data_IF_183022149142
#
_entry.id   IF_183022149142
#
_cell.length_a   1.000
_cell.length_b   1.000
_cell.length_c   1.000
_cell.angle_alpha   90.00
_cell.angle_beta   90.00
_cell.angle_gamma   90.00
#
_symmetry.space_group_name_H-M   'P 1'
#
loop_
_entity.id
_entity.type
_entity.pdbx_description
1 polymer ?
#
# COMPACT_ATOMS: atom_id res chain seq x y z
N UNK A 1 8.40 -4.63 -23.87
CA UNK A 1 7.59 -4.78 -22.81
C UNK A 1 8.46 -3.59 -21.64
N UNK A 2 7.64 -2.49 -21.20
CA UNK A 2 8.69 -1.80 -20.05
C UNK A 2 8.60 -2.50 -18.34
N UNK A 3 10.13 -3.11 -18.33
CA UNK A 3 10.50 -3.34 -17.21
C UNK A 3 9.46 -3.85 -16.53
N UNK A 4 8.07 -4.42 -16.31
CA UNK A 4 7.48 -5.16 -15.43
C UNK A 4 7.20 -6.60 -15.98
N UNK A 5 7.79 -7.45 -15.30
CA UNK A 5 7.94 -9.06 -14.76
C UNK A 5 6.61 -9.41 -14.59
N UNK A 6 5.67 -8.71 -14.41
CA UNK A 6 4.24 -8.88 -13.65
C UNK A 6 4.54 -8.89 -12.03
N UNK A 7 5.68 -9.17 -11.81
CA UNK A 7 6.30 -9.25 -10.31
C UNK A 7 5.88 -7.77 -9.78
N UNK A 8 5.09 -8.51 -7.82
CA UNK A 8 4.98 -7.15 -7.02
C UNK A 8 6.01 -6.70 -6.75
N UNK A 9 7.29 -6.79 -6.78
CA UNK A 9 8.98 -6.07 -6.96
C UNK A 9 8.79 -5.11 -7.77
N UNK A 10 8.50 -5.46 -9.10
CA UNK A 10 8.78 -4.56 -9.96
C UNK A 10 7.81 -3.41 -9.99
N UNK A 11 6.42 -3.56 -9.71
CA UNK A 11 5.22 -2.35 -9.47
C UNK A 11 5.50 -1.81 -8.37
N UNK A 12 5.86 -2.04 -7.29
CA UNK A 12 6.97 -1.43 -6.16
C UNK A 12 7.91 -0.45 -6.75
N UNK A 13 8.52 -0.81 -6.88
CA UNK A 13 9.79 -0.49 -8.05
C UNK A 13 9.73 0.82 -8.81
N UNK A 14 8.31 0.30 -9.67
CA UNK A 14 8.17 1.50 -10.50
C UNK A 14 7.02 2.85 -9.95
N UNK A 15 6.50 2.17 -8.74
CA UNK A 15 5.74 3.43 -7.86
C UNK A 15 6.88 4.32 -7.05
N UNK A 16 8.03 3.42 -6.43
CA UNK A 16 9.07 4.33 -6.06
C UNK A 16 9.31 5.30 -6.82
N UNK A 17 10.12 4.87 -7.84
CA UNK A 17 9.97 5.56 -8.89
C UNK A 17 10.11 6.82 -9.80
N UNK A 18 8.22 6.64 -9.72
CA UNK A 18 7.37 7.64 -9.61
C UNK A 18 7.07 8.66 -8.77
N UNK A 19 7.08 8.23 -7.28
CA UNK A 19 7.26 9.07 -6.21
C UNK A 19 8.77 9.57 -6.49
N UNK A 20 9.88 9.23 -6.68
CA UNK A 20 11.22 9.61 -6.88
C UNK A 20 11.05 11.07 -7.22
N UNK A 21 10.16 10.52 -8.83
CA UNK A 21 10.19 11.51 -10.03
C UNK A 21 9.22 13.23 -9.46
N UNK A 22 8.26 12.84 -8.41
CA UNK A 22 7.49 13.80 -7.56
C UNK A 22 7.94 14.54 -6.43
N UNK A 23 9.83 14.64 -6.43
CA UNK A 23 9.84 14.55 -5.19
C UNK A 23 9.74 14.20 -3.59
N UNK A 24 8.96 13.10 -3.83
CA UNK A 24 8.54 12.19 -2.72
C UNK A 24 6.99 13.01 -2.64
N UNK A 25 6.30 13.72 -2.99
CA UNK A 25 5.24 13.69 -2.39
C UNK A 25 4.16 13.59 -3.42
N UNK A 26 4.42 12.37 -4.03
CA UNK A 26 3.24 12.17 -4.65
C UNK A 26 2.52 11.02 -3.48
N UNK A 27 3.12 10.18 -2.79
CA UNK A 27 2.98 9.11 -1.93
C UNK A 27 3.16 9.31 -0.69
N UNK A 28 3.46 10.80 -0.75
CA UNK A 28 3.48 11.49 0.80
C UNK A 28 2.36 10.77 2.06
N UNK A 29 2.19 10.54 3.07
CA UNK A 29 1.37 10.08 3.60
C UNK A 29 0.63 8.44 3.41
N UNK A 30 0.67 7.90 2.48
CA UNK A 30 0.73 6.42 2.09
C UNK A 30 0.65 5.58 3.36
N UNK A 31 1.84 5.34 3.77
CA UNK A 31 1.77 4.70 5.29
C UNK A 31 0.90 4.98 5.68
N UNK A 32 0.78 6.03 6.42
CA UNK A 32 0.09 6.54 7.12
C UNK A 32 -1.50 6.64 6.77
N UNK A 33 -2.51 6.67 6.00
CA UNK A 33 -3.14 5.74 5.15
C UNK A 33 -3.50 4.26 5.47
N UNK A 34 -2.78 3.80 5.12
CA UNK A 34 -2.83 2.57 5.17
C UNK A 34 -2.78 2.02 6.42
N UNK A 35 -2.47 2.18 7.36
CA UNK A 35 -2.00 2.19 8.94
C UNK A 35 -3.48 2.34 9.97
N UNK A 36 -3.98 3.72 9.21
CA UNK A 36 -4.91 4.06 9.71
C UNK A 36 -6.65 2.71 9.27
N UNK A 37 -6.34 2.80 7.92
CA UNK A 37 -7.44 1.70 7.35
C UNK A 37 -7.40 0.24 7.95
N UNK A 38 -5.79 -0.24 8.53
CA UNK A 38 -5.89 -1.40 9.06
C UNK A 38 -5.72 -1.31 10.98
N UNK A 39 -6.16 0.42 10.97
CA UNK A 39 -6.52 0.24 12.32
C UNK A 39 -5.77 -0.20 13.47
N UNK A 40 -4.35 -0.46 13.15
CA UNK A 40 -3.48 -0.53 14.60
C UNK A 40 -1.87 0.14 13.86
N UNK A 41 -0.94 0.26 14.41
CA UNK A 41 0.51 0.83 14.30
C UNK A 41 1.00 -0.17 13.84
N UNK A 42 2.15 -0.33 12.97
CA UNK A 42 2.81 -1.07 12.44
C UNK A 42 4.03 -0.54 11.70
N UNK A 43 5.67 -1.33 12.18
CA UNK A 43 6.78 -0.78 11.69
C UNK A 43 7.04 -0.83 10.33
N UNK A 44 6.21 -1.67 9.40
CA UNK A 44 6.10 -2.60 8.19
C UNK A 44 6.28 -0.78 7.25
N UNK A 45 6.94 -1.21 6.18
CA UNK A 45 6.90 -0.36 4.87
C UNK A 45 5.53 -0.15 4.45
N UNK A 46 4.88 0.72 3.67
CA UNK A 46 3.90 0.73 2.89
C UNK A 46 3.84 -0.52 1.73
N UNK A 47 5.08 -0.96 1.01
CA UNK A 47 4.86 -2.12 0.38
C UNK A 47 4.37 -3.54 0.89
N UNK A 48 4.99 -3.78 2.49
CA UNK A 48 4.77 -4.60 3.21
C UNK A 48 3.29 -4.75 3.34
N UNK A 49 2.77 -3.54 3.78
CA UNK A 49 1.45 -3.85 4.16
C UNK A 49 0.22 -3.46 3.05
N UNK A 50 0.68 -3.22 1.83
CA UNK A 50 -0.10 -3.65 0.71
C UNK A 50 -0.39 -4.78 0.78
N UNK A 51 1.10 -5.96 0.50
CA UNK A 51 1.04 -7.14 0.48
C UNK A 51 0.01 -8.02 1.76
N UNK A 52 0.04 -7.11 3.14
CA UNK A 52 -0.39 -7.71 4.07
C UNK A 52 -2.41 -7.51 3.87
N UNK A 53 -2.94 -6.34 3.24
CA UNK A 53 -3.90 -5.98 3.20
C UNK A 53 -4.50 -7.27 1.43
N UNK A 54 -3.66 -7.12 0.74
CA UNK A 54 -3.57 -8.16 -0.53
C UNK A 54 -4.07 -9.80 0.28
N UNK A 55 -3.25 -10.11 0.99
CA UNK A 55 -3.62 -11.49 1.47
C UNK A 55 -3.87 -11.58 3.16
N UNK A 56 -4.14 -10.99 3.67
CA UNK A 56 -5.44 -10.67 4.71
C UNK A 56 -6.57 -10.90 5.20
N UNK A 57 -7.38 -10.85 3.69
CA UNK A 57 -8.59 -11.66 3.19
C UNK A 57 -8.79 -13.18 3.03
N UNK A 58 -7.40 -13.53 2.92
CA UNK A 58 -7.34 -15.02 2.64
C UNK A 58 -6.43 -15.50 4.41
N UNK A 59 -7.26 -15.31 5.10
CA UNK A 59 -7.37 -16.28 6.13
C UNK A 59 -7.96 -17.89 6.11
N UNK A 60 -7.20 -18.36 5.22
CA UNK A 60 -7.72 -20.22 4.82
C UNK A 60 -6.07 -20.95 4.17
N UNK A 61 -5.32 -20.68 5.17
CA UNK A 61 -4.32 -22.01 4.98
C UNK A 61 -3.85 -22.45 4.22
N UNK A 62 -2.94 -21.62 3.35
CA UNK A 62 -2.18 -22.37 1.88
C UNK A 62 -0.57 -21.70 2.93
N UNK A 63 0.14 -23.11 3.14
CA UNK A 63 1.45 -22.94 3.05
C UNK A 63 2.31 -22.85 1.69
N UNK A 64 3.46 -22.35 2.34
CA UNK A 64 4.87 -21.93 2.07
C UNK A 64 5.02 -22.70 0.27
N UNK A 65 4.14 -22.79 -0.34
CA UNK A 65 4.76 -22.49 -2.06
C UNK A 65 5.25 -21.35 -2.24
N UNK A 66 6.21 -21.30 -3.22
CA UNK A 66 6.47 -19.73 -4.12
C UNK A 66 5.32 -19.00 -4.59
N UNK A 67 5.27 -17.93 -4.40
CA UNK A 67 4.24 -16.95 -4.79
C UNK A 67 3.66 -17.02 -6.31
N UNK A 68 2.40 -17.60 -6.55
CA UNK A 68 1.64 -18.32 -8.08
C UNK A 68 1.33 -16.72 -8.79
N UNK A 69 1.64 -17.09 -9.75
CA UNK A 69 1.62 -16.23 -11.19
C UNK A 69 0.48 -15.32 -10.42
N UNK A 70 -0.97 -16.14 -10.00
CA UNK A 70 -2.51 -15.47 -9.70
C UNK A 70 -2.15 -14.49 -8.11
N UNK A 71 -1.22 -15.19 -7.08
CA UNK A 71 -1.27 -14.28 -5.98
C UNK A 71 0.09 -12.78 -6.22
N UNK A 72 0.96 -13.00 -7.42
CA UNK A 72 1.25 -11.78 -7.82
C UNK A 72 0.88 -10.96 -8.35
N UNK A 73 -0.53 -11.54 -9.70
CA UNK A 73 -1.73 -10.38 -10.35
C UNK A 73 -2.52 -9.73 -8.91
N UNK A 74 -2.87 -10.73 -7.99
CA UNK A 74 -3.53 -10.02 -6.91
C UNK A 74 -3.17 -8.78 -6.21
N UNK A 75 -1.90 -9.33 -6.28
CA UNK A 75 -0.78 -8.57 -5.18
C UNK A 75 -0.52 -6.98 -5.74
N UNK A 76 -0.48 -7.26 -6.86
CA UNK A 76 -0.24 -5.89 -7.95
C UNK A 76 -1.41 -5.42 -8.34
N UNK A 77 -2.80 -5.67 -8.79
CA UNK A 77 -3.92 -5.33 -8.52
C UNK A 77 -4.50 -4.48 -7.42
N UNK A 78 -4.28 -5.27 -5.88
CA UNK A 78 -4.82 -4.80 -4.94
C UNK A 78 -3.51 -3.09 -4.72
N UNK A 79 -2.25 -3.17 -4.97
CA UNK A 79 -1.45 -2.64 -4.84
C UNK A 79 -2.09 -1.12 -5.23
N UNK A 80 -2.01 -1.35 -6.89
CA UNK A 80 -2.92 -0.32 -7.96
C UNK A 80 -4.11 0.73 -7.28
N UNK A 81 -5.09 -0.43 -6.82
CA UNK A 81 -6.61 0.65 -6.53
C UNK A 81 -6.01 0.71 -5.08
N UNK A 82 -5.20 0.38 -3.98
CA UNK A 82 -5.37 1.13 -2.74
C UNK A 82 -4.13 2.08 -2.75
N UNK A 83 -3.06 2.66 -4.09
CA UNK A 83 -2.32 4.13 -4.55
C UNK A 83 -3.55 4.89 -5.57
N UNK A 84 -4.46 4.18 -5.61
CA UNK A 84 -5.80 5.22 -6.62
C UNK A 84 -6.82 5.60 -5.53
N UNK A 85 -6.85 4.47 -4.43
CA UNK A 85 -7.67 5.63 -3.63
C UNK A 85 -7.09 6.47 -3.05
N UNK A 86 -5.94 6.14 -2.31
CA UNK A 86 -5.40 6.83 -1.62
C UNK A 86 -5.09 8.72 -2.51
N UNK A 87 -4.51 8.45 -3.67
CA UNK A 87 -4.86 9.67 -4.06
C UNK A 87 -6.05 10.31 -4.77
N UNK A 88 -7.10 9.71 -4.71
CA UNK A 88 -8.39 10.21 -4.68
C UNK A 88 -8.51 10.49 -3.23
N UNK A 89 -8.28 10.21 -2.50
CA UNK A 89 -9.03 10.94 -1.19
C UNK A 89 -6.99 11.69 -0.57
N UNK A 90 -6.37 12.10 -1.24
CA UNK A 90 -5.49 12.93 -0.48
C UNK A 90 -5.64 14.21 -1.16
N UNK A 91 -6.47 14.21 -2.32
CA UNK A 91 -7.22 15.54 -3.34
C UNK A 91 -8.02 16.46 -2.06
N UNK A 92 -8.75 15.67 -1.22
CA UNK A 92 -9.85 16.29 -0.43
C UNK A 92 -9.10 16.73 0.62
N UNK A 93 -8.90 17.79 1.22
CA UNK A 93 -7.91 18.64 2.19
C UNK A 93 -8.93 18.18 3.85
N UNK A 94 -9.94 17.72 3.74
CA UNK A 94 -10.53 17.58 4.71
C UNK A 94 -10.40 16.14 5.45
N UNK A 95 -10.85 15.01 3.92
CA UNK A 95 -10.08 14.19 4.40
C UNK A 95 -8.56 13.51 4.90
N UNK A 96 -7.93 14.03 4.36
CA UNK A 96 -6.44 14.54 4.49
C UNK A 96 -5.93 14.35 6.01
N UNK A 97 -6.71 15.95 6.56
CA UNK A 97 -6.78 15.95 7.60
C UNK A 97 -7.50 15.35 8.34
N UNK A 98 -8.73 14.49 8.51
CA UNK A 98 -9.29 13.23 9.05
C UNK A 98 -8.10 12.25 9.59
N UNK A 99 -7.61 11.93 8.61
CA UNK A 99 -6.71 10.36 8.65
C UNK A 99 -5.06 10.87 9.10
N UNK A 100 -4.75 12.51 8.95
CA UNK A 100 -3.48 12.23 10.00
C UNK A 100 -3.84 12.56 11.36
N UNK A 101 -5.09 13.12 11.87
CA UNK A 101 -5.43 12.80 13.41
C UNK A 101 -5.79 10.99 13.77
N UNK A 102 -6.02 10.47 13.00
CA UNK A 102 -6.85 9.11 13.16
C UNK A 102 -5.20 8.77 13.22
N UNK A 103 -4.45 8.47 12.66
CA UNK A 103 -3.12 8.13 12.69
C UNK A 103 -2.54 8.30 13.96
N UNK A 104 -2.60 9.84 14.33
CA UNK A 104 -1.86 10.75 15.62
C UNK A 104 -2.59 9.36 16.97
N UNK A 105 -3.92 9.26 16.75
CA UNK A 105 -4.57 8.35 17.96
C UNK A 105 -3.97 7.13 17.95
N UNK A 106 -3.43 6.29 17.08
CA UNK A 106 -2.73 5.21 16.67
C UNK A 106 -1.38 5.11 17.60
N UNK A 107 -0.77 5.90 17.47
CA UNK A 107 0.38 6.19 17.67
C UNK A 107 0.90 6.84 18.90
N UNK A 108 -0.28 6.96 20.10
CA UNK A 108 -0.39 7.21 21.28
C UNK A 108 -0.82 5.94 22.28
N UNK A 109 -0.87 4.73 21.69
CA UNK A 109 -1.02 3.61 22.35
C UNK A 109 0.65 2.38 22.59
#
# INVERSE_FOLDING_TARGET
MYGLDGSYSAAVHFLRGCDFGNDFALLRGFREWLLVRLGYNSSLDWSALCLRLAFEVEKSGQTADPVSVEQHKRAVDTLFALVDEFLTDARDPHKLAAMYREYQSLATH
#
